data_IF_233387989283
#
_entry.id   IF_233387989283
#
_cell.length_a   1.000
_cell.length_b   1.000
_cell.length_c   1.000
_cell.angle_alpha   90.00
_cell.angle_beta   90.00
_cell.angle_gamma   90.00
#
_symmetry.space_group_name_H-M   'P 1'
#
loop_
_entity.id
_entity.type
_entity.pdbx_description
1 polymer ?
#
# COMPACT_ATOMS: atom_id res chain seq x y z
N UNK A 1 13.85 2.17 22.65
CA UNK A 1 14.13 0.31 22.65
C UNK A 1 13.94 0.42 21.39
N UNK A 2 14.83 -0.32 20.50
CA UNK A 2 15.36 -0.28 19.27
C UNK A 2 13.76 -1.55 18.40
N UNK A 3 12.96 -0.88 18.37
CA UNK A 3 11.75 -1.38 17.41
C UNK A 3 12.39 -2.02 15.77
N UNK A 4 12.85 -3.35 15.80
CA UNK A 4 13.13 -3.97 14.57
C UNK A 4 12.25 -4.27 13.81
N UNK A 5 11.90 -3.22 13.11
CA UNK A 5 10.34 -2.18 11.98
C UNK A 5 11.06 -3.32 10.74
N UNK A 6 11.24 -4.55 10.78
CA UNK A 6 12.16 -5.14 10.06
C UNK A 6 11.44 -6.47 9.57
N UNK A 7 10.31 -6.59 8.46
CA UNK A 7 9.16 -7.85 8.24
C UNK A 7 9.90 -8.41 7.18
N UNK A 8 10.47 -9.60 7.69
CA UNK A 8 11.16 -10.96 6.22
C UNK A 8 9.81 -11.13 5.73
N UNK A 9 9.61 -11.78 4.48
CA UNK A 9 8.94 -13.15 3.76
C UNK A 9 9.88 -13.42 2.53
N UNK A 10 9.74 -14.60 2.72
CA UNK A 10 10.36 -15.68 1.85
C UNK A 10 9.56 -15.23 0.23
N UNK A 11 10.00 -14.90 -1.15
CA UNK A 11 9.62 -15.15 -1.98
C UNK A 11 8.68 -15.99 -2.47
N UNK A 12 8.97 -17.35 -1.89
CA UNK A 12 7.65 -18.24 -2.19
C UNK A 12 6.33 -17.85 -1.37
N UNK A 13 6.56 -17.70 0.11
CA UNK A 13 5.73 -17.35 1.09
C UNK A 13 4.41 -15.83 0.51
N UNK A 14 5.63 -15.14 0.04
CA UNK A 14 4.84 -13.83 -0.55
C UNK A 14 3.77 -13.85 -1.70
N UNK A 15 4.61 -14.91 -2.66
CA UNK A 15 4.03 -15.65 -4.17
C UNK A 15 2.25 -16.10 -3.13
N UNK A 16 2.98 -17.10 -2.60
CA UNK A 16 1.52 -17.95 -1.90
C UNK A 16 0.24 -16.82 -1.30
N UNK A 17 0.60 -16.03 -0.35
CA UNK A 17 -0.19 -14.65 0.17
C UNK A 17 -0.61 -13.94 -1.35
N UNK A 18 0.12 -13.50 -2.07
CA UNK A 18 -0.21 -12.80 -3.27
C UNK A 18 -1.64 -13.48 -3.98
N UNK A 19 -1.22 -14.62 -4.13
CA UNK A 19 -2.37 -15.85 -4.98
C UNK A 19 -3.42 -16.16 -3.87
N UNK A 20 -3.86 -15.66 -2.83
CA UNK A 20 -4.78 -16.15 -1.74
C UNK A 20 -5.86 -15.21 -1.89
N UNK A 21 -5.20 -13.91 -1.87
CA UNK A 21 -5.85 -12.63 -2.34
C UNK A 21 -6.00 -12.38 -3.55
N UNK A 22 -6.60 -13.58 -4.49
CA UNK A 22 -6.94 -13.52 -5.92
C UNK A 22 -6.06 -12.59 -7.21
N UNK A 23 -4.80 -12.48 -6.62
CA UNK A 23 -4.33 -11.50 -7.62
C UNK A 23 -3.54 -12.19 -8.70
N UNK A 24 -3.83 -11.71 -9.88
CA UNK A 24 -3.34 -12.45 -11.00
C UNK A 24 -2.16 -13.11 -11.15
N UNK A 25 -2.16 -14.23 -11.88
CA UNK A 25 -0.29 -14.83 -11.93
C UNK A 25 0.47 -13.54 -13.07
N UNK A 26 -0.24 -13.05 -13.76
CA UNK A 26 0.47 -11.89 -14.55
C UNK A 26 0.87 -10.42 -13.51
N UNK A 27 -0.20 -10.04 -12.82
CA UNK A 27 0.17 -9.28 -11.97
C UNK A 27 1.47 -9.41 -10.72
N UNK A 28 1.44 -10.60 -10.52
CA UNK A 28 2.26 -11.58 -9.56
C UNK A 28 3.53 -11.43 -10.20
N UNK A 29 3.85 -12.00 -11.45
CA UNK A 29 5.38 -11.61 -12.36
C UNK A 29 5.83 -10.13 -12.46
N UNK A 30 4.68 -9.07 -12.55
CA UNK A 30 5.27 -7.82 -12.87
C UNK A 30 5.76 -7.33 -11.27
N UNK A 31 5.11 -7.74 -10.45
CA UNK A 31 5.44 -7.05 -8.83
C UNK A 31 6.80 -7.61 -8.91
N UNK A 32 7.20 -8.87 -8.58
CA UNK A 32 8.19 -9.57 -8.62
C UNK A 32 9.29 -8.84 -9.09
N UNK A 33 9.07 -8.67 -10.51
CA UNK A 33 9.65 -8.05 -11.31
C UNK A 33 10.55 -6.58 -11.34
N UNK A 34 9.42 -5.97 -11.02
CA UNK A 34 10.02 -4.74 -9.90
C UNK A 34 10.59 -4.88 -8.45
N UNK A 35 10.16 -5.55 -7.83
CA UNK A 35 10.80 -6.06 -6.46
C UNK A 35 12.27 -6.79 -6.92
N UNK A 36 12.77 -7.71 -7.49
CA UNK A 36 14.02 -7.85 -8.25
C UNK A 36 15.17 -6.78 -8.57
N UNK A 37 14.12 -5.38 -9.03
CA UNK A 37 15.09 -4.12 -9.54
C UNK A 37 15.12 -3.27 -8.31
N UNK A 38 14.59 -3.17 -7.19
CA UNK A 38 14.65 -3.23 -5.79
C UNK A 38 15.74 -3.78 -4.95
N UNK A 39 16.28 -3.40 -4.22
CA UNK A 39 17.30 -3.74 -3.44
C UNK A 39 16.88 -5.32 -2.40
N UNK A 40 17.68 -5.82 -2.03
CA UNK A 40 16.75 -7.10 -0.71
C UNK A 40 16.47 -6.26 0.33
N UNK A 41 16.56 -4.78 0.79
CA UNK A 41 15.83 -3.94 1.48
C UNK A 41 14.80 -3.22 0.63
N UNK A 42 13.38 -3.68 1.51
CA UNK A 42 12.34 -2.47 0.39
C UNK A 42 11.71 -1.58 1.66
N UNK A 43 11.98 -0.02 1.66
CA UNK A 43 10.78 0.17 2.78
C UNK A 43 9.37 0.19 2.49
N UNK A 44 8.45 -0.05 3.60
CA UNK A 44 7.32 -0.48 3.67
C UNK A 44 6.49 0.44 1.79
N UNK A 45 6.85 1.73 2.30
CA UNK A 45 6.15 2.28 1.02
C UNK A 45 6.44 2.06 -0.16
N UNK A 46 7.72 1.78 -0.78
CA UNK A 46 8.54 0.97 -1.84
C UNK A 46 7.59 0.27 -2.43
N UNK A 47 7.29 -0.88 -1.22
CA UNK A 47 6.51 -2.23 -1.11
C UNK A 47 5.16 -1.73 -1.71
N UNK A 48 4.32 -0.93 -0.51
CA UNK A 48 2.81 -0.32 -1.56
C UNK A 48 2.63 0.12 -2.94
N UNK A 49 3.75 1.13 -3.20
CA UNK A 49 3.55 1.57 -4.47
C UNK A 49 3.73 0.83 -5.48
N UNK A 50 4.69 -0.45 -5.39
CA UNK A 50 4.79 -1.82 -6.19
C UNK A 50 3.51 -2.00 -6.41
N UNK A 51 3.07 -2.55 -5.33
CA UNK A 51 1.64 -3.04 -5.48
C UNK A 51 0.58 -2.62 -6.11
N UNK A 52 0.14 -1.40 -6.05
CA UNK A 52 -0.40 -0.60 -6.34
C UNK A 52 -0.21 -0.28 -8.20
N UNK A 53 0.77 -0.04 -7.94
CA UNK A 53 1.50 0.44 -9.68
C UNK A 53 1.23 -1.14 -10.64
N UNK A 54 1.57 -2.47 -9.98
CA UNK A 54 1.01 -3.58 -10.56
C UNK A 54 -0.56 -4.16 -10.90
N UNK A 55 -1.06 -3.30 -9.85
CA UNK A 55 -2.58 -3.34 -10.41
C UNK A 55 -3.52 -4.21 -9.55
N UNK A 56 -2.68 -4.39 -8.36
CA UNK A 56 -3.10 -4.69 -6.89
C UNK A 56 -4.45 -3.37 -5.84
N UNK A 57 -5.47 -3.58 -5.95
CA UNK A 57 -6.62 -3.06 -5.16
C UNK A 57 -5.56 -2.74 -3.66
N UNK A 58 -6.35 -1.73 -3.61
CA UNK A 58 -6.22 -0.86 -1.95
C UNK A 58 -6.31 -1.79 -0.78
N UNK A 59 -7.80 -2.48 -0.88
CA UNK A 59 -8.25 -3.51 0.10
C UNK A 59 -7.64 -4.21 0.06
N UNK A 60 -6.57 -5.49 -1.28
CA UNK A 60 -5.86 -6.35 -0.74
C UNK A 60 -4.42 -5.59 -0.33
N UNK A 61 -4.06 -4.43 -1.22
CA UNK A 61 -2.70 -4.46 -0.12
C UNK A 61 -2.84 -4.07 1.64
N UNK A 62 -3.70 -3.39 1.95
CA UNK A 62 -4.36 -3.20 3.48
C UNK A 62 -4.05 -4.95 3.92
N UNK A 63 -4.55 -5.73 3.01
CA UNK A 63 -4.86 -7.01 3.78
C UNK A 63 -3.72 -8.06 3.75
N UNK A 64 -2.92 -7.60 2.59
CA UNK A 64 -1.50 -8.03 2.73
C UNK A 64 -0.57 -7.26 3.89
N UNK A 65 -0.68 -6.07 4.31
CA UNK A 65 -0.15 -5.74 5.34
C UNK A 65 0.12 -5.89 6.42
N UNK A 66 -1.28 -6.24 6.61
CA UNK A 66 -1.85 -6.36 7.75
C UNK A 66 -1.42 -7.80 8.66
N UNK A 67 -1.42 -9.13 7.04
CA UNK A 67 -0.53 -10.41 7.31
C UNK A 67 0.63 -10.18 7.44
N UNK A 68 1.86 -9.12 6.85
CA UNK A 68 2.87 -9.24 7.40
C UNK A 68 3.37 -8.82 8.71
N UNK A 69 2.16 -8.67 9.61
CA UNK A 69 1.86 -8.34 11.08
C UNK A 69 2.48 -6.67 11.21
N UNK A 70 1.49 -5.54 10.56
CA UNK A 70 1.29 -4.77 10.72
C UNK A 70 0.33 -3.90 11.08
N UNK A 71 0.29 -3.33 12.02
CA UNK A 71 -0.74 -2.55 12.57
C UNK A 71 -1.93 -1.23 11.57
N UNK A 72 -2.49 -1.00 12.19
CA UNK A 72 -3.68 -0.02 11.23
C UNK A 72 -3.40 0.82 11.07
N UNK A 73 -1.90 1.23 12.29
CA UNK A 73 -1.68 2.82 12.38
C UNK A 73 -0.62 3.24 11.41
N UNK A 74 0.19 1.59 11.75
CA UNK A 74 1.23 2.00 10.30
C UNK A 74 0.77 1.78 8.91
N UNK A 75 -0.21 0.86 8.92
CA UNK A 75 -0.41 1.11 7.23
C UNK A 75 -1.55 2.37 6.99
N UNK A 76 -1.86 2.89 8.03
CA UNK A 76 -2.89 4.34 7.31
C UNK A 76 -1.94 5.32 6.95
N UNK A 77 -0.36 5.42 8.16
CA UNK A 77 -0.04 6.66 8.08
C UNK A 77 1.36 6.22 6.36
N UNK A 78 1.22 4.93 5.71
CA UNK A 78 2.15 4.27 4.77
C UNK A 78 1.06 4.59 4.08
N UNK A 79 -0.39 4.60 3.72
CA UNK A 79 -0.86 4.91 2.47
C UNK A 79 -1.32 6.46 2.38
N UNK A 80 -0.97 7.07 3.37
CA UNK A 80 -0.81 9.08 3.62
C UNK A 80 0.06 9.25 3.38
N UNK A 81 1.53 9.17 3.60
CA UNK A 81 2.80 9.14 3.36
C UNK A 81 2.63 8.85 1.37
N UNK A 82 2.56 7.63 1.07
CA UNK A 82 2.00 7.60 -0.65
C UNK A 82 1.05 8.37 -0.81
N UNK A 83 -0.18 8.66 -0.89
CA UNK A 83 -0.88 9.53 -1.49
C UNK A 83 -0.22 10.97 -1.12
N UNK A 84 0.48 11.48 -0.36
CA UNK A 84 1.25 12.84 -0.38
C UNK A 84 2.59 12.90 -1.35
N UNK A 85 3.16 11.54 -1.54
CA UNK A 85 4.38 11.56 -2.27
C UNK A 85 3.44 11.65 -3.71
N UNK A 86 2.49 10.92 -4.33
CA UNK A 86 1.92 11.37 -5.25
C UNK A 86 1.69 12.81 -6.47
N UNK A 87 0.83 13.28 -4.76
CA UNK A 87 0.49 14.78 -4.66
C UNK A 87 1.86 15.25 -4.77
N UNK A 88 2.58 15.21 -4.02
CA UNK A 88 4.04 15.77 -4.31
C UNK A 88 4.62 15.45 -5.80
N UNK A 89 4.48 14.40 -6.44
CA UNK A 89 5.59 13.90 -7.83
C UNK A 89 4.72 14.39 -8.95
N UNK A 90 3.14 15.05 -8.88
CA UNK A 90 2.46 15.81 -9.82
C UNK A 90 3.30 17.58 -9.91
N UNK A 91 4.10 17.61 -10.12
CA UNK A 91 4.48 19.43 -10.12
C UNK A 91 3.82 19.36 -11.79
N UNK A 92 2.72 20.32 -11.45
CA UNK A 92 1.81 20.91 -12.30
C UNK A 92 0.81 20.51 -12.53
N UNK A 93 -0.22 19.48 -11.37
CA UNK A 93 -1.96 19.53 -11.44
C UNK A 93 -2.43 21.09 -10.47
N UNK A 94 -2.92 21.54 -11.24
CA UNK A 94 -3.80 22.80 -10.78
C UNK A 94 -5.18 22.03 -10.02
N UNK A 95 -5.37 21.18 -9.44
CA UNK A 95 -6.67 20.81 -9.13
C UNK A 95 -6.65 20.73 -7.79
N UNK A 96 -7.99 21.46 -6.95
CA UNK A 96 -7.48 21.39 -5.56
C UNK A 96 -9.44 20.75 -5.35
N UNK A 97 -9.51 19.38 -5.25
CA UNK A 97 -10.13 18.28 -4.86
C UNK A 97 -10.35 18.54 -3.31
N UNK A 98 -11.22 19.67 -2.62
CA UNK A 98 -11.53 19.26 -1.17
C UNK A 98 -12.73 18.93 -1.44
N UNK A 99 -12.35 17.72 -0.59
CA UNK A 99 -13.71 16.41 -0.25
C UNK A 99 -14.05 17.25 1.47
N UNK A 100 -15.32 17.54 0.79
CA UNK A 100 -16.27 18.64 1.76
C UNK A 100 -17.21 17.31 2.61
N UNK A 101 -16.86 16.76 3.45
CA UNK A 101 -17.78 16.20 4.43
C UNK A 101 -19.07 17.11 5.16
N UNK A 102 -19.89 16.47 4.29
CA UNK A 102 -21.22 16.90 4.80
C UNK A 102 -21.47 16.43 6.07
N UNK A 103 -21.66 16.79 7.11
CA UNK A 103 -22.04 15.84 8.42
C UNK A 103 -23.40 16.35 8.02
N UNK A 104 -24.62 15.62 7.48
CA UNK A 104 -25.88 15.91 7.79
C UNK A 104 -26.09 15.78 9.17
N UNK A 105 -26.58 16.69 9.90
CA UNK A 105 -27.07 17.30 11.34
C UNK A 105 -28.67 16.62 11.18
N UNK A 106 -28.71 15.40 11.59
CA UNK A 106 -30.48 14.79 11.76
C UNK A 106 -29.98 14.72 13.42
N UNK A 107 -30.75 15.06 14.38
CA UNK A 107 -31.69 14.76 15.70
C UNK A 107 -32.34 16.25 16.01
N UNK A 108 -33.39 15.66 15.77
CA UNK A 108 -34.73 16.07 16.27
C UNK A 108 -34.98 16.21 17.70
N UNK A 109 -35.39 17.62 18.08
CA UNK A 109 -36.07 17.39 19.26
C UNK A 109 -37.59 18.49 18.87
#
# INVERSE_FOLDING_TARGET
MSEQNSYTISKADLRKLLINYKISEDTIARFFGELEKSHRHINALAFVSILEKSGVDLDNIVNILRRLGMDDVRINNILNDEDEQKLAAEPGRIFNASVEFSAEDEVNE
#
